data_IF_902349818619
#
_entry.id   IF_902349818619
#
_cell.length_a   1.000
_cell.length_b   1.000
_cell.length_c   1.000
_cell.angle_alpha   90.00
_cell.angle_beta   90.00
_cell.angle_gamma   90.00
#
_symmetry.space_group_name_H-M   'P 1'
#
loop_
_entity.id
_entity.type
_entity.pdbx_description
1 polymer ?
#
# COMPACT_ATOMS: atom_id res chain seq x y z
N UNK A 1 1.09 -24.14 -4.29
CA UNK A 1 0.20 -24.04 -4.76
C UNK A 1 0.00 -23.50 -6.22
N UNK A 2 -0.28 -24.07 -7.62
CA UNK A 2 -0.52 -23.55 -8.70
C UNK A 2 -1.34 -23.01 -8.91
N UNK A 3 -1.20 -21.48 -9.08
CA UNK A 3 -2.05 -20.60 -8.89
C UNK A 3 -2.48 -20.17 -10.61
N UNK A 4 -2.81 -21.09 -10.75
CA UNK A 4 -4.09 -20.49 -12.76
C UNK A 4 -5.06 -19.97 -12.59
N UNK A 5 -5.15 -19.03 -13.14
CA UNK A 5 -6.39 -18.08 -13.01
C UNK A 5 -7.21 -17.53 -11.47
N UNK A 6 -6.36 -16.95 -10.85
CA UNK A 6 -7.01 -16.28 -9.59
C UNK A 6 -7.29 -16.65 -8.52
N UNK A 7 -6.71 -17.10 -7.43
CA UNK A 7 -7.16 -17.34 -6.24
C UNK A 7 -8.05 -16.33 -5.49
N UNK A 8 -9.45 -16.60 -6.07
CA UNK A 8 -10.41 -15.51 -5.39
C UNK A 8 -10.99 -14.71 -6.33
N UNK A 9 -10.91 -14.83 -7.74
CA UNK A 9 -11.67 -13.79 -8.40
C UNK A 9 -12.67 -13.67 -8.48
N UNK A 10 -13.18 -14.19 -7.81
CA UNK A 10 -14.63 -13.85 -7.70
C UNK A 10 -15.24 -13.72 -6.01
N UNK A 11 -14.29 -13.55 -5.21
CA UNK A 11 -13.98 -13.54 -3.58
C UNK A 11 -13.94 -12.22 -3.30
N UNK A 12 -15.07 -11.66 -2.76
CA UNK A 12 -15.02 -10.09 -2.33
C UNK A 12 -14.08 -9.83 -1.17
N UNK A 13 -14.35 -11.03 -0.53
CA UNK A 13 -13.40 -11.08 1.12
C UNK A 13 -12.55 -12.27 1.28
N UNK A 14 -10.80 -11.82 1.97
CA UNK A 14 -10.55 -13.12 1.54
C UNK A 14 -9.43 -12.95 3.25
N UNK A 15 -9.97 -14.07 3.76
CA UNK A 15 -8.55 -14.33 5.78
C UNK A 15 -7.61 -15.11 5.11
N UNK A 16 -7.04 -14.02 5.87
CA UNK A 16 -5.42 -15.03 5.38
C UNK A 16 -5.15 -15.53 6.88
N UNK A 17 -4.03 -16.56 7.45
CA UNK A 17 -3.89 -16.97 8.70
C UNK A 17 -2.40 -17.62 8.49
N UNK A 18 -1.11 -16.94 8.01
CA UNK A 18 -0.16 -17.55 8.12
C UNK A 18 0.50 -17.69 8.88
N UNK A 19 1.03 -18.97 9.50
CA UNK A 19 2.16 -19.55 10.53
C UNK A 19 3.77 -19.94 10.32
N UNK A 20 3.83 -19.57 9.21
CA UNK A 20 4.96 -19.65 8.39
C UNK A 20 5.06 -18.72 7.36
N UNK A 21 6.39 -18.06 6.45
CA UNK A 21 6.53 -17.74 5.56
C UNK A 21 4.94 -17.83 3.97
N UNK A 22 4.18 -16.91 3.66
CA UNK A 22 3.19 -17.21 2.58
C UNK A 22 3.41 -16.38 1.59
N UNK A 23 3.95 -16.93 0.56
CA UNK A 23 3.83 -16.20 -0.93
C UNK A 23 2.37 -16.73 -1.64
N UNK A 24 1.92 -15.67 -1.76
CA UNK A 24 0.20 -15.65 -2.56
C UNK A 24 0.81 -15.28 -4.24
N UNK A 25 2.08 -15.42 -4.52
CA UNK A 25 2.55 -15.15 -5.86
C UNK A 25 3.14 -13.78 -6.16
N UNK A 26 3.58 -13.55 -7.42
CA UNK A 26 4.41 -12.29 -7.67
C UNK A 26 3.61 -11.50 -8.90
N UNK A 27 2.18 -12.70 -9.31
CA UNK A 27 0.96 -12.03 -10.32
C UNK A 27 0.06 -11.47 -9.56
N UNK A 28 -0.72 -10.33 -10.37
CA UNK A 28 -1.41 -9.73 -9.68
C UNK A 28 -2.75 -10.70 -9.43
N UNK A 29 -3.68 -11.03 -8.32
CA UNK A 29 -4.63 -11.16 -7.30
C UNK A 29 -5.37 -10.90 -7.26
N UNK A 30 -6.92 -10.90 -6.54
CA UNK A 30 -7.51 -11.18 -6.04
C UNK A 30 -8.42 -9.72 -6.24
N UNK A 31 -8.61 -9.59 -7.85
CA UNK A 31 -9.20 -8.50 -8.82
C UNK A 31 -11.13 -8.58 -7.67
N UNK A 32 -11.48 -9.26 -7.62
CA UNK A 32 -13.11 -8.98 -7.24
C UNK A 32 -12.90 -8.76 -5.25
N UNK A 33 -11.88 -8.79 -5.07
CA UNK A 33 -11.77 -8.60 -3.18
C UNK A 33 -11.23 -7.12 -2.93
N UNK A 34 -12.66 -6.59 -2.17
CA UNK A 34 -12.78 -5.66 -1.33
C UNK A 34 -11.89 -5.37 -0.05
N UNK A 35 -11.77 -6.61 0.94
CA UNK A 35 -11.45 -6.99 2.15
C UNK A 35 -10.65 -8.36 1.50
N UNK A 36 -9.08 -7.45 2.23
CA UNK A 36 -8.06 -8.84 2.44
C UNK A 36 -7.64 -8.66 3.87
N UNK A 37 -7.93 -9.81 4.58
CA UNK A 37 -7.50 -9.54 6.06
C UNK A 37 -6.35 -10.84 6.32
N UNK A 38 -5.09 -10.33 6.93
CA UNK A 38 -4.22 -11.01 7.20
C UNK A 38 -4.00 -10.64 8.92
N UNK A 39 -4.67 -9.66 9.82
CA UNK A 39 -4.31 -9.26 10.53
C UNK A 39 -4.06 -10.57 11.99
N UNK A 40 -4.59 -11.67 11.46
CA UNK A 40 -4.15 -13.02 12.27
C UNK A 40 -3.21 -14.18 12.17
N UNK A 41 -2.21 -13.26 10.86
CA UNK A 41 -0.82 -14.04 10.36
C UNK A 41 0.13 -13.15 11.53
N UNK A 42 1.35 -14.64 11.74
CA UNK A 42 2.33 -14.10 12.62
C UNK A 42 3.54 -14.50 11.66
N UNK A 43 3.52 -14.59 10.91
CA UNK A 43 4.67 -14.80 9.87
C UNK A 43 4.20 -13.95 8.20
N UNK A 44 5.40 -13.66 8.02
CA UNK A 44 5.45 -13.07 7.13
C UNK A 44 4.39 -13.08 5.38
N UNK A 45 3.84 -12.33 4.72
CA UNK A 45 2.76 -12.48 3.65
C UNK A 45 2.94 -11.66 2.68
N UNK A 46 3.25 -12.53 1.25
CA UNK A 46 3.37 -11.18 0.34
C UNK A 46 2.29 -11.51 -0.60
N UNK A 47 1.48 -10.35 -1.18
CA UNK A 47 1.03 -10.68 -1.76
C UNK A 47 0.98 -9.23 -3.16
N UNK A 48 0.40 -9.74 -4.16
CA UNK A 48 -0.11 -8.48 -5.44
C UNK A 48 -1.47 -8.76 -5.88
N UNK A 49 -2.02 -6.99 -5.23
CA UNK A 49 -2.83 -7.10 -5.83
C UNK A 49 -3.79 -6.61 -7.30
N UNK A 50 -4.46 -7.19 -8.07
CA UNK A 50 -4.42 -6.90 -9.23
C UNK A 50 -5.22 -5.01 -9.44
N UNK A 51 -4.96 -4.50 -10.21
CA UNK A 51 -5.63 -3.15 -10.67
C UNK A 51 -7.06 -3.27 -10.74
N UNK A 52 -7.49 -1.95 -9.95
CA UNK A 52 -9.28 -2.28 -9.47
C UNK A 52 -9.88 -1.01 -10.02
N UNK A 53 -10.69 -1.21 -10.95
CA UNK A 53 -11.14 -0.21 -11.23
C UNK A 53 -12.71 -0.81 -10.63
N UNK A 54 -12.95 0.25 -9.03
CA UNK A 54 -13.80 -0.07 -7.92
C UNK A 54 -14.76 0.90 -8.22
N UNK A 55 -16.23 0.25 -8.36
CA UNK A 55 -17.43 0.73 -8.46
C UNK A 55 -17.51 2.15 -7.34
N UNK A 56 -18.24 3.68 -7.66
CA UNK A 56 -17.73 4.45 -7.02
C UNK A 56 -18.46 3.80 -5.29
N UNK A 57 -18.23 4.64 -4.36
CA UNK A 57 -18.40 4.47 -3.10
C UNK A 57 -17.91 3.00 -2.21
N UNK A 58 -17.29 2.60 -2.35
CA UNK A 58 -16.83 0.76 -2.53
C UNK A 58 -15.77 1.41 -1.73
N UNK A 59 -15.17 0.98 -0.33
CA UNK A 59 -14.37 1.12 0.68
C UNK A 59 -13.76 -0.50 0.48
N UNK A 60 -12.67 -0.40 0.27
CA UNK A 60 -11.13 -1.14 0.41
C UNK A 60 -10.62 -1.35 1.50
N UNK A 61 -10.43 -2.52 2.18
CA UNK A 61 -9.80 -2.82 3.43
C UNK A 61 -8.50 -3.83 3.18
N UNK A 62 -7.41 -3.59 3.12
CA UNK A 62 -6.26 -4.55 3.05
C UNK A 62 -5.36 -3.90 4.70
N UNK A 63 -4.96 -5.50 5.09
CA UNK A 63 -4.51 -5.60 6.48
C UNK A 63 -3.37 -6.69 6.64
N UNK A 64 -2.37 -6.47 6.98
CA UNK A 64 -1.36 -7.16 7.14
C UNK A 64 -1.04 -7.54 8.82
N UNK A 65 -0.39 -8.36 9.00
CA UNK A 65 -0.48 -9.51 10.06
C UNK A 65 1.16 -9.04 11.40
N UNK A 66 1.50 -10.11 11.82
CA UNK A 66 2.70 -9.22 12.83
C UNK A 66 4.19 -9.56 12.25
N UNK A 67 3.99 -10.23 10.90
CA UNK A 67 5.34 -10.89 10.06
C UNK A 67 5.71 -9.49 9.47
N UNK A 68 6.92 -9.28 8.51
CA UNK A 68 7.44 -8.37 7.75
C UNK A 68 6.70 -8.72 6.61
N UNK A 69 5.23 -8.23 6.00
CA UNK A 69 4.61 -8.16 5.30
C UNK A 69 5.15 -7.37 3.85
N UNK A 70 4.79 -7.69 2.91
CA UNK A 70 4.94 -7.03 1.49
C UNK A 70 3.49 -7.01 0.60
N UNK A 71 3.41 -6.19 0.10
CA UNK A 71 2.00 -6.01 -0.08
C UNK A 71 1.99 -4.57 -1.09
N UNK A 72 1.84 -5.22 -2.72
CA UNK A 72 1.68 -4.07 -3.92
C UNK A 72 0.55 -4.13 -4.09
N UNK A 73 -0.24 -3.03 -4.09
CA UNK A 73 -2.06 -2.87 -3.95
C UNK A 73 -2.04 -2.52 -5.47
N UNK A 74 -0.88 -2.15 -6.57
CA UNK A 74 -1.89 -2.20 -7.98
C UNK A 74 -1.88 -0.83 -7.60
N UNK A 75 -2.27 -0.31 -9.33
CA UNK A 75 -3.04 0.33 -9.95
C UNK A 75 -4.85 0.53 -9.12
N UNK A 76 -5.04 1.68 -8.62
CA UNK A 76 -6.32 1.89 -8.06
C UNK A 76 -6.86 3.37 -9.36
N UNK A 77 -7.47 3.07 -10.73
CA UNK A 77 -8.43 3.77 -11.07
C UNK A 77 -9.73 3.97 -9.92
N UNK A 78 -9.28 5.07 -9.22
CA UNK A 78 -10.80 5.84 -8.59
C UNK A 78 -11.73 6.72 -9.67
N UNK A 79 -13.30 6.39 -10.32
CA UNK A 79 -14.08 6.92 -10.43
C UNK A 79 -14.04 8.16 -9.45
N UNK A 80 -14.58 9.19 -10.06
CA UNK A 80 -15.51 10.32 -8.99
C UNK A 80 -16.43 9.57 -8.37
N UNK A 81 -15.61 9.90 -6.94
CA UNK A 81 -16.29 9.26 -5.78
C UNK A 81 -15.57 7.60 -5.57
N UNK A 82 -14.43 7.41 -5.38
CA UNK A 82 -13.80 6.40 -4.53
C UNK A 82 -14.28 6.24 -3.21
N UNK A 83 -14.55 5.10 -2.74
CA UNK A 83 -14.58 4.64 -1.21
C UNK A 83 -13.53 4.56 -0.52
N UNK A 84 -13.58 4.33 0.82
CA UNK A 84 -12.17 5.08 1.52
C UNK A 84 -11.60 3.20 1.55
N UNK A 85 -10.26 3.70 0.58
CA UNK A 85 -9.02 2.90 1.18
C UNK A 85 -8.20 2.65 2.66
N UNK A 86 -8.70 1.55 3.49
CA UNK A 86 -7.95 1.79 4.57
C UNK A 86 -6.89 0.44 4.18
N UNK A 87 -6.08 0.99 5.14
CA UNK A 87 -4.15 0.01 4.67
C UNK A 87 -3.55 -0.02 5.91
N UNK A 88 -3.23 -1.12 6.23
CA UNK A 88 -2.85 -1.80 8.13
C UNK A 88 -1.85 -2.25 7.73
N UNK A 89 -0.59 -1.88 7.44
CA UNK A 89 0.46 -3.17 7.55
C UNK A 89 0.41 -4.53 8.62
N UNK A 90 0.21 -3.17 9.97
CA UNK A 90 0.65 -4.50 11.27
C UNK A 90 1.72 -4.12 12.25
N UNK A 91 2.06 -5.25 12.25
CA UNK A 91 3.35 -5.42 12.96
C UNK A 91 4.56 -6.35 12.34
N UNK A 92 6.26 -5.19 12.13
CA UNK A 92 6.56 -6.41 11.31
C UNK A 92 7.45 -5.12 10.98
N UNK A 93 8.47 -4.83 10.38
CA UNK A 93 9.07 -4.37 9.02
C UNK A 93 8.53 -4.49 7.65
N UNK A 94 7.43 -4.03 7.45
CA UNK A 94 6.42 -3.85 6.68
C UNK A 94 6.92 -2.80 5.16
N UNK A 95 6.25 -4.08 3.99
CA UNK A 95 6.70 -2.64 2.68
C UNK A 95 5.37 -3.07 2.15
N UNK A 96 4.76 -1.52 1.61
CA UNK A 96 3.50 -1.17 0.98
C UNK A 96 3.94 -1.02 -0.30
N UNK A 97 4.12 -1.01 -1.66
CA UNK A 97 3.34 -0.46 -3.09
C UNK A 97 2.23 0.12 -3.07
N UNK A 98 2.46 1.25 -3.14
CA UNK A 98 1.42 2.30 -3.39
C UNK A 98 0.62 1.76 -4.72
N UNK A 99 1.71 1.74 -5.53
CA UNK A 99 1.38 1.88 -7.09
C UNK A 99 0.55 3.49 -7.47
N UNK A 100 -0.39 3.15 -8.45
CA UNK A 100 -1.05 4.69 -8.80
C UNK A 100 -2.36 4.96 -8.04
N UNK A 101 -2.05 5.28 -6.95
CA UNK A 101 -3.12 6.01 -6.04
C UNK A 101 -3.06 7.06 -5.94
N UNK A 102 -3.34 7.50 -7.76
CA UNK A 102 -3.55 9.23 -7.53
C UNK A 102 -4.61 10.15 -6.65
N UNK A 103 -5.78 9.33 -6.10
CA UNK A 103 -6.78 9.97 -5.46
C UNK A 103 -6.97 9.33 -4.66
N UNK A 104 -7.47 9.59 -3.04
CA UNK A 104 -8.76 8.64 -2.50
C UNK A 104 -8.97 10.07 -1.46
N UNK A 105 -10.57 9.04 -0.86
CA UNK A 105 -11.81 9.88 -0.35
C UNK A 105 -11.10 10.32 1.15
N UNK A 106 -11.81 11.71 1.66
CA UNK A 106 -11.06 12.28 2.96
C UNK A 106 -11.52 10.80 4.04
N UNK A 107 -12.17 9.54 3.91
CA UNK A 107 -11.86 8.91 5.17
C UNK A 107 -10.75 7.74 4.97
N UNK A 108 -9.79 8.09 4.05
CA UNK A 108 -8.96 6.56 3.63
C UNK A 108 -8.13 6.93 4.48
N UNK A 109 -7.63 5.42 5.15
CA UNK A 109 -6.35 5.63 6.05
C UNK A 109 -4.99 4.36 5.55
N UNK A 110 -3.43 5.05 5.68
CA UNK A 110 -3.03 3.87 4.78
C UNK A 110 -1.55 3.73 5.60
N UNK A 111 -1.67 3.00 6.78
CA UNK A 111 -0.43 2.70 7.60
C UNK A 111 0.65 1.88 7.61
N UNK A 112 2.01 2.03 8.02
CA UNK A 112 2.96 1.30 7.53
C UNK A 112 2.72 0.38 9.44
N UNK A 113 1.98 0.48 10.27
CA UNK A 113 2.09 0.24 11.40
C UNK A 113 2.97 0.08 12.69
N UNK A 114 3.16 -1.17 13.08
CA UNK A 114 4.72 -1.06 14.35
C UNK A 114 5.53 -1.65 13.92
N UNK A 115 6.53 -0.83 13.57
CA UNK A 115 7.55 -1.76 12.96
C UNK A 115 9.18 -0.15 13.45
N UNK A 116 10.56 -0.37 12.86
CA UNK A 116 11.34 0.86 13.09
C UNK A 116 11.81 0.91 11.65
N UNK A 117 10.94 0.34 10.91
CA UNK A 117 11.35 -0.17 9.40
C UNK A 117 10.61 -0.54 8.27
N UNK A 118 9.05 0.49 8.59
CA UNK A 118 8.40 0.07 7.39
C UNK A 118 8.54 0.71 6.28
N UNK A 119 8.02 0.64 5.15
CA UNK A 119 8.62 1.36 3.52
C UNK A 119 7.57 1.20 2.66
N UNK A 120 7.45 2.93 2.60
CA UNK A 120 6.01 3.05 1.27
C UNK A 120 6.65 2.85 0.22
N UNK A 121 6.72 2.50 -0.73
CA UNK A 121 7.09 2.54 -2.47
C UNK A 121 6.19 3.57 -3.51
N UNK A 122 6.55 4.35 -3.78
CA UNK A 122 6.11 5.59 -4.73
C UNK A 122 6.15 4.82 -6.13
N UNK A 123 5.35 4.15 -6.65
CA UNK A 123 5.96 4.17 -8.23
C UNK A 123 5.45 4.69 -9.50
N UNK A 124 4.55 5.02 -9.50
CA UNK A 124 3.22 5.36 -10.76
C UNK A 124 2.84 6.52 -10.58
N UNK A 125 2.80 7.30 -9.59
CA UNK A 125 2.00 8.37 -9.35
C UNK A 125 2.94 9.42 -8.41
N UNK A 126 2.38 10.58 -8.54
CA UNK A 126 2.97 11.85 -7.85
C UNK A 126 1.66 11.89 -6.52
N UNK A 127 2.18 11.79 -4.83
CA UNK A 127 1.70 11.38 -3.82
C UNK A 127 0.86 13.46 -3.80
N UNK A 128 -0.10 13.13 -3.91
CA UNK A 128 -0.88 14.64 -3.22
C UNK A 128 -1.30 15.11 -2.47
N UNK A 129 -1.18 16.72 -1.81
CA UNK A 129 -1.18 16.64 -0.67
C UNK A 129 -2.54 15.89 0.35
N UNK A 130 -3.43 15.57 -0.39
CA UNK A 130 -4.74 14.70 -0.04
C UNK A 130 -4.39 13.53 0.25
N UNK A 131 -4.03 13.05 -0.44
CA UNK A 131 -3.60 11.06 -0.15
C UNK A 131 -2.57 11.69 0.81
N UNK A 132 -1.38 12.43 1.19
CA UNK A 132 -0.25 12.24 1.67
C UNK A 132 -0.94 12.19 3.37
N UNK A 133 -1.95 13.58 3.73
CA UNK A 133 -2.46 12.99 4.82
C UNK A 133 -2.92 12.03 5.78
N UNK A 134 -2.98 11.14 4.63
CA UNK A 134 -3.92 9.86 4.84
C UNK A 134 -2.58 8.69 5.25
N UNK A 135 -1.55 9.37 4.99
CA UNK A 135 -0.33 8.03 5.35
C UNK A 135 0.36 8.38 6.26
N UNK A 136 0.94 7.37 6.91
CA UNK A 136 1.30 7.15 8.28
C UNK A 136 2.13 6.12 8.71
N UNK A 137 2.99 6.40 9.74
CA UNK A 137 3.79 5.40 10.75
C UNK A 137 4.62 4.19 9.73
N UNK A 138 5.33 4.89 8.64
CA UNK A 138 6.38 4.69 7.56
C UNK A 138 7.65 5.53 8.01
N UNK A 139 8.61 4.38 7.82
CA UNK A 139 10.01 5.38 8.08
C UNK A 139 10.33 5.44 6.68
N UNK A 140 10.53 4.87 5.97
CA UNK A 140 11.61 4.60 4.82
C UNK A 140 10.68 5.45 3.74
N UNK A 141 10.65 6.44 2.83
CA UNK A 141 9.97 6.27 1.59
C UNK A 141 11.02 5.77 0.42
N UNK A 142 10.68 5.13 -0.64
CA UNK A 142 11.27 4.74 -1.77
C UNK A 142 10.27 5.43 -2.89
N UNK A 143 11.00 5.83 -3.76
CA UNK A 143 10.74 6.53 -5.44
C UNK A 143 11.24 6.17 -6.32
N UNK A 144 10.40 4.99 -7.01
CA UNK A 144 11.09 3.97 -7.92
C UNK A 144 10.49 4.29 -9.38
N UNK A 145 9.96 5.40 -9.75
CA UNK A 145 9.22 5.48 -10.74
C UNK A 145 10.05 6.95 -11.60
N UNK A 146 10.53 6.95 -12.44
CA UNK A 146 11.12 7.92 -13.57
C UNK A 146 10.25 9.43 -13.65
N UNK A 147 10.48 10.12 -13.58
CA UNK A 147 9.68 11.07 -14.39
C UNK A 147 8.41 11.78 -13.71
N UNK A 148 8.95 11.42 -12.14
CA UNK A 148 7.94 11.90 -11.05
C UNK A 148 8.38 13.11 -10.86
N UNK A 149 7.33 14.26 -10.47
CA UNK A 149 7.85 15.26 -9.64
C UNK A 149 6.85 15.59 -8.14
N UNK A 150 7.62 14.96 -7.27
CA UNK A 150 6.87 15.38 -5.76
C UNK A 150 7.19 16.22 -5.45
N UNK A 151 6.46 16.76 -4.27
CA UNK A 151 6.56 17.96 -3.37
C UNK A 151 6.90 17.60 -2.30
N UNK A 152 7.97 17.65 -1.20
CA UNK A 152 8.69 17.59 -0.59
C UNK A 152 7.89 18.46 0.71
N UNK A 153 7.35 19.02 0.72
CA UNK A 153 5.83 19.80 1.45
C UNK A 153 5.08 18.59 2.15
N UNK A 154 4.75 17.88 1.15
CA UNK A 154 3.87 16.53 1.52
C UNK A 154 4.30 14.91 2.27
N UNK A 155 5.92 15.30 2.58
CA UNK A 155 6.55 14.24 3.50
C UNK A 155 7.14 14.91 4.55
N UNK A 156 6.86 16.35 5.13
CA UNK A 156 6.80 16.77 5.93
C UNK A 156 6.45 16.20 7.27
N UNK A 157 6.59 16.66 8.49
CA UNK A 157 6.86 15.95 9.81
C UNK A 157 5.04 15.73 10.46
N UNK A 158 4.35 16.01 9.67
CA UNK A 158 2.98 15.35 10.14
C UNK A 158 2.04 14.88 8.98
N UNK A 159 3.00 14.33 8.29
CA UNK A 159 2.16 13.36 7.02
C UNK A 159 2.42 12.05 7.41
N UNK A 160 3.74 11.53 8.10
CA UNK A 160 3.99 10.34 8.52
C UNK A 160 4.02 9.85 10.11
N UNK A 161 2.76 10.36 10.53
CA UNK A 161 2.35 10.07 11.77
C UNK A 161 2.91 11.11 12.95
N UNK A 162 2.14 10.85 14.10
CA UNK A 162 2.63 12.21 15.10
C UNK A 162 3.59 10.72 15.84
N UNK A 163 5.30 11.55 15.62
CA UNK A 163 5.76 10.86 16.36
C UNK A 163 7.18 9.70 15.42
N UNK A 164 7.37 9.89 14.14
CA UNK A 164 7.97 9.07 13.22
C UNK A 164 8.24 10.07 12.13
N UNK A 165 8.83 10.43 12.01
CA UNK A 165 9.61 11.49 10.99
C UNK A 165 10.66 10.06 9.77
N UNK A 166 10.34 10.60 8.94
CA UNK A 166 10.67 9.80 7.15
C UNK A 166 12.05 9.67 8.21
N UNK A 167 12.60 8.58 7.94
CA UNK A 167 14.45 8.56 9.26
C UNK A 167 15.32 7.97 7.50
N UNK A 168 14.70 7.39 6.21
CA UNK A 168 15.00 7.79 5.29
C UNK A 168 14.36 7.60 3.90
N UNK A 169 14.87 8.35 2.67
CA UNK A 169 14.54 8.70 1.27
C UNK A 169 15.38 7.96 0.98
N UNK A 170 14.81 7.12 -0.15
CA UNK A 170 15.52 6.75 -0.82
C UNK A 170 15.10 6.80 -2.66
N UNK A 171 16.02 7.09 -3.37
CA UNK A 171 15.17 7.87 -4.70
C UNK A 171 15.86 6.72 -6.15
N UNK A 172 15.15 5.63 -6.31
CA UNK A 172 16.06 5.22 -7.40
C UNK A 172 15.83 6.06 -9.01
N UNK A 173 16.38 6.13 -9.47
CA UNK A 173 16.86 6.47 -11.09
C UNK A 173 16.60 8.29 -10.70
N UNK A 174 16.86 9.14 -10.51
CA UNK A 174 17.49 10.47 -10.89
C UNK A 174 17.43 11.10 -11.97
N UNK A 175 17.30 10.53 -12.74
CA UNK A 175 17.26 11.03 -14.34
C UNK A 175 15.84 11.63 -14.59
N UNK A 176 14.94 11.45 -13.91
CA UNK A 176 13.94 12.28 -14.52
C UNK A 176 12.94 12.49 -13.82
N UNK A 177 13.34 11.91 -12.19
CA UNK A 177 12.82 12.79 -10.59
C UNK A 177 12.73 14.22 -10.28
N UNK A 178 12.10 14.65 -10.00
CA UNK A 178 12.15 16.29 -9.33
C UNK A 178 11.34 16.44 -8.38
N UNK A 179 11.99 16.25 -6.82
CA UNK A 179 11.86 16.70 -5.41
C UNK A 179 11.53 18.59 -5.43
N UNK A 180 10.53 19.21 -5.16
CA UNK A 180 9.95 20.35 -5.01
C UNK A 180 9.62 21.01 -3.88
#
# INVERSE_FOLDING_TARGET
LGVGNGFGADATSITVKATSVLDLGSTAQFVASTNFDASTSTADVTAVFAAKTIASETAVTIKGGAGADQFDIGTFTAEENFGDLTVDMGAGNDTLDLGAVADTDTGSSIKGGAGDGDILIISDAAITAGVATQISEFEILNIETTGLTQDADNFGGTIFGTGAAIAEMRIDDLANNAII
#
